data_IF_185435842349
#
_entry.id   IF_185435842349
#
_cell.length_a   1.000
_cell.length_b   1.000
_cell.length_c   1.000
_cell.angle_alpha   90.00
_cell.angle_beta   90.00
_cell.angle_gamma   90.00
#
_symmetry.space_group_name_H-M   'P 1'
#
loop_
_entity.id
_entity.type
_entity.pdbx_description
1 polymer ?
2 polymer ?
3 branched ?
4 non-polymer ?
5 water ?
#
# COMPACT_ATOMS: atom_id res chain seq x y z
N UNK A 1 -2.60 6.07 16.31
CA UNK A 1 -1.14 6.14 16.46
C UNK A 1 -0.43 5.34 15.36
N UNK A 2 -1.20 4.82 14.40
CA UNK A 2 -0.67 4.20 13.19
C UNK A 2 -0.69 5.23 12.06
N UNK A 3 0.45 5.40 11.39
CA UNK A 3 0.54 6.32 10.26
C UNK A 3 1.57 5.85 9.24
N UNK A 4 1.33 6.20 7.98
CA UNK A 4 2.25 5.90 6.89
C UNK A 4 3.49 6.78 6.96
N UNK A 5 4.46 6.42 6.15
CA UNK A 5 5.66 7.22 6.04
C UNK A 5 5.24 8.44 5.22
N UNK A 6 6.03 9.49 5.27
CA UNK A 6 5.78 10.72 4.54
C UNK A 6 6.19 10.54 3.08
N UNK A 7 5.26 10.78 2.17
CA UNK A 7 5.53 10.62 0.75
C UNK A 7 5.52 12.00 0.11
N UNK A 8 6.68 12.44 -0.37
CA UNK A 8 6.80 13.71 -1.05
C UNK A 8 8.15 14.34 -0.75
N UNK A 9 8.20 15.65 -0.91
CA UNK A 9 9.44 16.38 -0.86
C UNK A 9 9.48 17.40 0.27
N UNK A 10 10.60 18.09 0.41
CA UNK A 10 10.80 18.97 1.56
C UNK A 10 10.22 20.38 1.43
N UNK A 11 9.65 20.74 0.28
CA UNK A 11 9.15 22.08 0.08
C UNK A 11 7.86 22.31 0.84
N UNK A 12 7.36 23.52 0.68
CA UNK A 12 6.11 23.94 1.25
C UNK A 12 6.22 24.14 2.76
N UNK A 13 5.05 24.25 3.35
CA UNK A 13 4.89 24.38 4.79
C UNK A 13 4.12 23.18 5.32
N UNK A 14 4.55 22.67 6.47
CA UNK A 14 3.87 21.53 7.09
C UNK A 14 2.46 21.88 7.51
N UNK A 15 1.56 20.90 7.33
CA UNK A 15 0.19 20.93 7.83
C UNK A 15 -0.11 19.61 8.52
N UNK A 16 -1.14 19.61 9.36
CA UNK A 16 -1.51 18.44 10.16
C UNK A 16 -2.95 18.65 10.59
N UNK A 17 -3.84 17.74 10.17
CA UNK A 17 -5.26 17.86 10.43
C UNK A 17 -5.68 17.20 11.75
N UNK A 18 -4.73 16.79 12.58
CA UNK A 18 -5.05 16.06 13.80
C UNK A 18 -6.16 16.74 14.60
N UNK A 19 -6.02 18.04 14.84
CA UNK A 19 -6.99 18.78 15.64
C UNK A 19 -8.34 18.88 14.94
N UNK A 20 -8.36 19.31 13.67
CA UNK A 20 -9.63 19.55 13.00
C UNK A 20 -10.40 18.24 12.82
N UNK A 21 -9.71 17.10 12.86
CA UNK A 21 -10.34 15.80 12.72
C UNK A 21 -11.15 15.37 13.92
N UNK A 22 -10.96 15.99 15.10
CA UNK A 22 -11.88 15.72 16.20
C UNK A 22 -13.30 16.08 15.80
N UNK A 23 -13.49 16.88 14.74
CA UNK A 23 -14.85 17.20 14.32
C UNK A 23 -15.60 16.00 13.78
N UNK A 24 -14.92 14.90 13.43
CA UNK A 24 -15.57 13.67 13.05
C UNK A 24 -14.89 12.93 11.92
N UNK A 25 -15.47 11.80 11.51
CA UNK A 25 -14.95 11.02 10.39
C UNK A 25 -15.00 11.82 9.10
N UNK A 26 -14.08 11.48 8.19
CA UNK A 26 -14.04 12.13 6.88
C UNK A 26 -15.33 11.86 6.13
N UNK A 27 -15.95 12.92 5.65
CA UNK A 27 -17.22 12.87 4.92
C UNK A 27 -17.08 13.32 3.49
N UNK A 28 -15.98 13.97 3.14
CA UNK A 28 -15.80 14.49 1.79
C UNK A 28 -14.32 14.62 1.48
N UNK A 29 -13.97 14.30 0.24
CA UNK A 29 -12.67 14.60 -0.35
C UNK A 29 -12.88 15.69 -1.40
N UNK A 30 -12.25 16.83 -1.21
CA UNK A 30 -12.17 17.85 -2.25
C UNK A 30 -10.71 17.96 -2.68
N UNK A 31 -10.50 17.89 -4.00
CA UNK A 31 -9.18 18.05 -4.59
C UNK A 31 -9.28 18.98 -5.79
N UNK A 32 -8.12 19.38 -6.29
CA UNK A 32 -7.96 20.14 -7.52
C UNK A 32 -7.05 19.35 -8.43
N UNK A 33 -7.55 19.04 -9.64
CA UNK A 33 -6.96 18.01 -10.48
C UNK A 33 -6.72 18.51 -11.90
N UNK A 34 -5.47 18.47 -12.33
CA UNK A 34 -5.13 18.63 -13.74
C UNK A 34 -4.24 17.45 -14.13
N UNK A 35 -3.11 17.68 -14.77
CA UNK A 35 -2.17 16.58 -14.93
C UNK A 35 -1.50 16.20 -13.63
N UNK A 36 -1.60 17.05 -12.62
CA UNK A 36 -1.23 16.72 -11.25
C UNK A 36 -2.35 17.14 -10.31
N UNK A 37 -2.24 16.67 -9.08
CA UNK A 37 -3.13 17.08 -8.01
C UNK A 37 -2.51 18.31 -7.38
N UNK A 38 -3.22 19.44 -7.43
CA UNK A 38 -2.64 20.68 -6.91
C UNK A 38 -3.12 21.04 -5.51
N UNK A 39 -4.28 20.57 -5.06
CA UNK A 39 -4.60 20.72 -3.65
C UNK A 39 -5.53 19.60 -3.18
N UNK A 40 -5.55 19.44 -1.87
CA UNK A 40 -6.45 18.51 -1.20
C UNK A 40 -7.01 19.25 0.01
N UNK A 41 -8.24 18.85 0.38
CA UNK A 41 -8.96 19.51 1.47
C UNK A 41 -10.04 18.53 1.90
N UNK A 42 -9.83 17.87 3.04
CA UNK A 42 -10.81 16.95 3.57
C UNK A 42 -11.76 17.67 4.51
N UNK A 43 -12.97 17.14 4.57
CA UNK A 43 -14.02 17.58 5.49
C UNK A 43 -14.15 16.55 6.60
N UNK A 44 -14.01 17.01 7.84
CA UNK A 44 -14.09 16.15 9.00
C UNK A 44 -15.42 16.40 9.70
N UNK A 45 -16.32 15.41 9.63
CA UNK A 45 -17.71 15.67 9.91
C UNK A 45 -18.24 16.82 9.06
N UNK A 46 -18.47 17.96 9.71
CA UNK A 46 -19.02 19.12 9.03
C UNK A 46 -17.98 20.20 8.76
N UNK A 47 -16.73 20.01 9.19
CA UNK A 47 -15.71 21.05 9.20
C UNK A 47 -14.61 20.72 8.19
N UNK A 48 -14.31 21.69 7.34
CA UNK A 48 -13.26 21.56 6.34
C UNK A 48 -11.93 21.98 6.93
N UNK A 49 -10.87 21.35 6.47
CA UNK A 49 -9.53 21.91 6.71
C UNK A 49 -9.32 23.13 5.82
N UNK A 50 -8.18 23.79 6.04
CA UNK A 50 -7.81 24.78 5.06
C UNK A 50 -7.44 24.06 3.76
N UNK A 51 -7.31 24.84 2.69
CA UNK A 51 -6.94 24.34 1.38
C UNK A 51 -5.44 24.08 1.33
N UNK A 52 -5.05 22.81 1.21
CA UNK A 52 -3.63 22.42 1.29
C UNK A 52 -3.15 22.27 -0.15
N UNK A 53 -2.62 23.37 -0.69
CA UNK A 53 -2.21 23.49 -2.07
C UNK A 53 -2.72 24.77 -2.69
N UNK A 54 -2.29 25.00 -3.94
CA UNK A 54 -2.71 26.16 -4.75
C UNK A 54 -2.90 27.39 -3.86
N UNK A 55 -1.79 27.70 -3.20
CA UNK A 55 -1.72 28.82 -2.29
C UNK A 55 -2.35 30.07 -2.87
N UNK A 56 -1.94 30.44 -4.09
CA UNK A 56 -2.52 31.60 -4.76
C UNK A 56 -2.44 31.47 -6.27
N UNK A 57 -3.13 32.38 -6.95
CA UNK A 57 -3.30 32.27 -8.40
C UNK A 57 -2.01 32.55 -9.16
N UNK A 58 -1.03 33.19 -8.52
CA UNK A 58 0.28 33.27 -9.14
C UNK A 58 0.94 31.91 -9.29
N UNK A 59 0.39 30.87 -8.66
CA UNK A 59 0.99 29.55 -8.81
C UNK A 59 0.91 29.06 -10.25
N UNK A 60 0.11 29.73 -11.10
CA UNK A 60 0.01 29.42 -12.53
C UNK A 60 1.33 29.65 -13.23
N UNK A 61 2.26 30.34 -12.59
CA UNK A 61 3.59 30.51 -13.14
C UNK A 61 4.43 29.25 -13.10
N UNK A 62 3.96 28.21 -12.42
CA UNK A 62 4.79 27.02 -12.18
C UNK A 62 4.10 25.70 -12.52
N UNK A 63 2.79 25.68 -12.66
CA UNK A 63 2.08 24.45 -13.03
C UNK A 63 0.65 24.84 -13.40
N UNK A 64 -0.05 23.90 -14.03
CA UNK A 64 -1.46 24.11 -14.30
C UNK A 64 -2.25 24.06 -13.00
N UNK A 65 -3.48 24.55 -13.07
CA UNK A 65 -4.35 24.72 -11.90
C UNK A 65 -5.26 23.52 -11.70
N UNK A 66 -6.05 23.21 -12.71
CA UNK A 66 -7.03 22.13 -12.63
C UNK A 66 -8.39 22.57 -12.15
N UNK A 67 -9.27 21.56 -12.14
CA UNK A 67 -10.67 21.70 -11.76
C UNK A 67 -10.92 21.06 -10.42
N UNK A 68 -11.87 21.65 -9.71
CA UNK A 68 -12.26 21.16 -8.40
C UNK A 68 -13.04 19.88 -8.56
N UNK A 69 -12.69 18.86 -7.77
CA UNK A 69 -13.37 17.58 -7.74
C UNK A 69 -13.77 17.30 -6.30
N UNK A 70 -15.01 16.87 -6.11
CA UNK A 70 -15.53 16.59 -4.79
C UNK A 70 -16.06 15.17 -4.82
N UNK A 71 -15.63 14.35 -3.88
CA UNK A 71 -16.23 13.04 -3.65
C UNK A 71 -16.86 13.02 -2.26
N UNK A 72 -18.17 12.84 -2.24
CA UNK A 72 -18.91 12.73 -1.00
C UNK A 72 -18.88 11.27 -0.60
N UNK A 73 -18.50 11.02 0.66
CA UNK A 73 -18.56 9.69 1.22
C UNK A 73 -19.92 9.48 1.88
N UNK A 74 -20.49 8.30 1.70
CA UNK A 74 -21.69 8.01 2.46
C UNK A 74 -21.31 7.59 3.87
N UNK A 75 -22.27 7.71 4.78
CA UNK A 75 -22.09 7.23 6.14
C UNK A 75 -21.62 5.77 6.10
N UNK A 76 -20.64 5.45 6.93
CA UNK A 76 -20.04 4.13 6.92
C UNK A 76 -19.04 3.87 5.80
N UNK A 77 -18.85 4.79 4.86
CA UNK A 77 -17.82 4.67 3.84
C UNK A 77 -16.54 5.31 4.34
N UNK A 78 -15.42 4.60 4.24
CA UNK A 78 -14.15 5.17 4.68
C UNK A 78 -13.04 4.88 3.69
N UNK A 79 -12.04 5.77 3.67
CA UNK A 79 -10.92 5.64 2.73
C UNK A 79 -9.98 4.56 3.24
N UNK A 80 -9.79 3.51 2.44
CA UNK A 80 -8.95 2.38 2.88
C UNK A 80 -7.61 2.25 2.16
N UNK A 81 -7.39 2.94 1.05
CA UNK A 81 -6.06 2.91 0.45
C UNK A 81 -5.93 4.10 -0.48
N UNK A 82 -4.68 4.42 -0.80
CA UNK A 82 -4.35 5.42 -1.78
C UNK A 82 -3.17 4.95 -2.61
N UNK A 83 -3.32 5.06 -3.93
CA UNK A 83 -2.20 4.90 -4.84
C UNK A 83 -1.66 6.30 -5.10
N UNK A 84 -0.44 6.53 -4.66
CA UNK A 84 0.20 7.85 -4.72
C UNK A 84 1.40 7.73 -5.64
N UNK A 85 1.44 8.56 -6.67
CA UNK A 85 2.64 8.77 -7.45
C UNK A 85 3.31 10.07 -7.00
N UNK A 86 4.62 10.03 -6.83
CA UNK A 86 5.25 11.17 -6.20
C UNK A 86 6.75 11.21 -6.46
N UNK A 87 7.30 12.41 -6.31
CA UNK A 87 8.73 12.64 -6.33
C UNK A 87 9.10 13.82 -5.45
N UNK A 88 9.53 14.93 -6.07
CA UNK A 88 9.65 16.19 -5.37
C UNK A 88 8.30 16.62 -4.76
N UNK A 89 7.20 16.27 -5.42
CA UNK A 89 5.89 16.61 -4.95
C UNK A 89 5.02 15.37 -5.10
N UNK A 90 3.84 15.43 -4.50
CA UNK A 90 2.80 14.50 -4.87
C UNK A 90 2.37 14.81 -6.30
N UNK A 91 2.40 13.79 -7.15
CA UNK A 91 1.98 13.89 -8.55
C UNK A 91 0.51 13.57 -8.74
N UNK A 92 0.06 12.40 -8.28
CA UNK A 92 -1.33 12.05 -8.45
C UNK A 92 -1.77 11.22 -7.25
N UNK A 93 -3.08 11.16 -7.04
CA UNK A 93 -3.66 10.41 -5.93
C UNK A 93 -4.91 9.71 -6.46
N UNK A 94 -4.95 8.38 -6.31
CA UNK A 94 -6.15 7.58 -6.57
C UNK A 94 -6.60 6.99 -5.23
N UNK A 95 -7.73 7.48 -4.70
CA UNK A 95 -8.21 7.00 -3.42
C UNK A 95 -9.16 5.86 -3.64
N UNK A 96 -9.10 4.87 -2.74
CA UNK A 96 -10.02 3.75 -2.73
C UNK A 96 -10.70 3.70 -1.37
N UNK A 97 -12.01 3.48 -1.37
CA UNK A 97 -12.75 3.34 -0.13
C UNK A 97 -13.20 1.90 0.06
N UNK A 98 -13.75 1.63 1.23
CA UNK A 98 -14.28 0.31 1.45
C UNK A 98 -15.41 -0.03 0.46
N UNK A 99 -15.94 0.97 -0.27
CA UNK A 99 -17.04 0.72 -1.22
C UNK A 99 -16.66 0.84 -2.70
N UNK A 100 -15.57 1.52 -3.05
CA UNK A 100 -15.34 1.78 -4.47
C UNK A 100 -13.95 2.36 -4.69
N UNK A 101 -13.35 2.03 -5.84
CA UNK A 101 -12.20 2.78 -6.31
C UNK A 101 -12.68 4.05 -7.00
N UNK A 102 -12.11 5.18 -6.60
CA UNK A 102 -12.50 6.48 -7.13
C UNK A 102 -11.60 6.86 -8.30
N UNK A 103 -12.00 7.87 -9.08
CA UNK A 103 -11.14 8.38 -10.15
C UNK A 103 -9.86 8.99 -9.60
N UNK A 104 -8.79 8.90 -10.40
CA UNK A 104 -7.51 9.46 -10.05
C UNK A 104 -7.51 10.98 -10.22
N UNK A 105 -6.84 11.65 -9.28
CA UNK A 105 -6.59 13.08 -9.35
C UNK A 105 -5.15 13.26 -9.81
N UNK A 106 -4.99 13.79 -11.00
CA UNK A 106 -3.70 13.90 -11.64
C UNK A 106 -3.63 12.90 -12.78
N UNK A 107 -3.72 13.36 -14.03
CA UNK A 107 -3.72 12.45 -15.17
C UNK A 107 -2.37 11.80 -15.39
N UNK A 108 -1.28 12.48 -15.01
CA UNK A 108 0.04 11.90 -15.16
C UNK A 108 0.38 11.08 -13.93
N UNK A 109 0.80 9.83 -14.16
CA UNK A 109 1.18 8.86 -13.13
C UNK A 109 2.52 8.24 -13.49
N UNK A 110 3.52 9.09 -13.69
CA UNK A 110 4.82 8.66 -14.21
C UNK A 110 5.92 8.63 -13.14
N UNK A 111 5.65 9.21 -12.01
CA UNK A 111 6.59 9.24 -10.94
C UNK A 111 6.50 7.97 -10.06
N UNK A 112 7.38 7.80 -9.08
CA UNK A 112 7.33 6.58 -8.28
C UNK A 112 5.94 6.38 -7.72
N UNK A 113 5.45 5.13 -7.74
CA UNK A 113 4.10 4.82 -7.30
C UNK A 113 4.11 3.85 -6.12
N UNK A 114 3.28 4.13 -5.13
CA UNK A 114 3.15 3.28 -3.96
C UNK A 114 1.66 3.11 -3.72
N UNK A 115 1.28 1.92 -3.27
CA UNK A 115 -0.06 1.65 -2.78
C UNK A 115 -0.03 1.63 -1.25
N UNK A 116 -0.66 2.61 -0.63
CA UNK A 116 -0.67 2.80 0.82
C UNK A 116 -1.95 2.22 1.38
N UNK A 117 -1.83 1.16 2.17
CA UNK A 117 -2.98 0.65 2.89
C UNK A 117 -3.20 1.53 4.11
N UNK A 118 -4.46 1.76 4.43
CA UNK A 118 -4.80 2.68 5.52
C UNK A 118 -5.68 1.87 6.48
N UNK A 119 -5.08 1.17 7.44
CA UNK A 119 -5.87 0.18 8.18
C UNK A 119 -6.94 0.82 9.04
N UNK A 120 -8.15 0.27 8.96
CA UNK A 120 -9.31 0.77 9.68
C UNK A 120 -9.97 1.98 9.05
N UNK A 121 -9.37 2.53 8.00
CA UNK A 121 -9.85 3.73 7.33
C UNK A 121 -8.99 4.92 7.68
N UNK A 122 -8.98 5.89 6.79
CA UNK A 122 -8.23 7.12 7.01
C UNK A 122 -8.89 7.91 8.13
N UNK A 123 -8.11 8.29 9.13
CA UNK A 123 -8.54 9.18 10.19
C UNK A 123 -8.28 10.65 9.84
N UNK A 124 -7.08 10.98 9.43
CA UNK A 124 -6.86 12.31 8.87
C UNK A 124 -5.56 12.28 8.09
N UNK A 125 -5.19 13.42 7.50
CA UNK A 125 -3.96 13.53 6.74
C UNK A 125 -3.05 14.57 7.38
N UNK A 126 -1.75 14.42 7.14
CA UNK A 126 -0.80 15.49 7.37
C UNK A 126 0.08 15.58 6.14
N UNK A 127 0.90 16.62 6.08
CA UNK A 127 1.82 16.75 4.96
C UNK A 127 2.47 18.11 4.88
N UNK A 128 2.80 18.51 3.65
CA UNK A 128 3.36 19.84 3.37
C UNK A 128 2.76 20.36 2.08
N UNK A 129 2.69 21.70 1.96
CA UNK A 129 1.92 22.31 0.86
C UNK A 129 2.44 23.70 0.51
N UNK A 130 2.18 24.10 -0.73
CA UNK A 130 2.39 25.50 -1.13
C UNK A 130 1.58 25.77 -2.38
N UNK A 131 2.24 25.92 -3.54
CA UNK A 131 1.50 25.93 -4.80
C UNK A 131 0.89 24.57 -5.11
N UNK A 132 1.46 23.49 -4.59
CA UNK A 132 0.80 22.22 -4.73
C UNK A 132 1.04 21.41 -3.48
N UNK A 133 0.93 20.08 -3.62
CA UNK A 133 0.99 19.17 -2.49
C UNK A 133 2.41 18.64 -2.43
N UNK A 134 3.23 19.24 -1.59
CA UNK A 134 4.60 18.76 -1.52
C UNK A 134 4.66 17.32 -1.02
N UNK A 135 3.77 16.92 -0.12
CA UNK A 135 3.83 15.59 0.44
C UNK A 135 2.64 15.27 1.34
N UNK A 136 2.40 13.98 1.49
CA UNK A 136 1.28 13.51 2.30
C UNK A 136 1.73 12.39 3.23
N UNK A 137 1.02 12.29 4.36
CA UNK A 137 1.16 11.20 5.33
C UNK A 137 -0.25 10.83 5.78
N UNK A 138 -0.59 9.54 5.80
CA UNK A 138 -1.94 9.08 6.04
C UNK A 138 -2.04 8.47 7.44
N UNK A 139 -2.95 9.00 8.24
CA UNK A 139 -3.08 8.63 9.64
C UNK A 139 -4.30 7.72 9.73
N UNK A 140 -4.04 6.48 10.14
CA UNK A 140 -4.99 5.38 10.09
C UNK A 140 -5.80 5.32 11.39
N UNK A 141 -6.95 4.67 11.30
CA UNK A 141 -7.82 4.57 12.45
C UNK A 141 -7.39 3.45 13.38
N UNK A 142 -6.80 2.39 12.82
CA UNK A 142 -6.34 1.22 13.55
C UNK A 142 -5.63 1.47 14.87
N UNK B 1 -9.99 -7.01 7.34
CA UNK B 1 -9.23 -5.79 7.52
C UNK B 1 -8.95 -5.25 6.13
N UNK B 2 -8.27 -4.10 6.04
CA UNK B 2 -7.93 -3.57 4.75
C UNK B 2 -6.94 -4.53 4.02
N UNK B 3 -7.08 -4.64 2.72
CA UNK B 3 -6.23 -5.53 1.92
C UNK B 3 -5.87 -4.87 0.60
N UNK B 4 -4.66 -5.19 0.12
CA UNK B 4 -4.23 -4.72 -1.19
C UNK B 4 -5.05 -5.39 -2.31
N UNK B 5 -4.73 -5.00 -3.53
CA UNK B 5 -5.18 -5.70 -4.73
C UNK B 5 -4.55 -7.09 -4.80
N UNK B 6 -5.15 -8.00 -5.57
CA UNK B 6 -4.54 -9.30 -5.82
C UNK B 6 -3.45 -9.15 -6.87
N UNK B 7 -2.26 -9.65 -6.56
CA UNK B 7 -1.09 -9.47 -7.41
C UNK B 7 -0.62 -10.81 -7.96
N UNK B 8 -0.87 -11.05 -9.25
CA UNK B 8 -0.50 -12.30 -9.87
C UNK B 8 -1.54 -12.76 -10.86
N UNK B 9 -1.52 -14.07 -11.14
CA UNK B 9 -2.34 -14.67 -12.17
C UNK B 9 -3.43 -15.61 -11.66
N UNK B 10 -4.12 -16.24 -12.60
CA UNK B 10 -5.29 -17.05 -12.25
C UNK B 10 -5.01 -18.50 -11.86
N UNK B 11 -3.78 -18.99 -12.02
CA UNK B 11 -3.49 -20.39 -11.80
C UNK B 11 -3.46 -20.79 -10.33
N UNK B 12 -3.17 -22.07 -10.11
CA UNK B 12 -3.13 -22.63 -8.76
C UNK B 12 -4.46 -22.59 -8.03
N UNK B 13 -4.37 -22.82 -6.71
CA UNK B 13 -5.53 -22.86 -5.81
C UNK B 13 -5.46 -21.74 -4.79
N UNK B 14 -6.61 -21.31 -4.30
CA UNK B 14 -6.67 -20.20 -3.37
C UNK B 14 -6.18 -20.61 -1.98
N UNK B 15 -5.56 -19.66 -1.29
CA UNK B 15 -5.24 -19.80 0.14
C UNK B 15 -5.52 -18.46 0.81
N UNK B 16 -5.75 -18.50 2.11
CA UNK B 16 -6.06 -17.28 2.87
C UNK B 16 -5.61 -17.56 4.29
N UNK B 17 -4.56 -16.85 4.76
CA UNK B 17 -4.02 -17.06 6.10
C UNK B 17 -4.86 -16.36 7.19
N UNK B 18 -6.04 -15.83 6.89
CA UNK B 18 -6.78 -15.02 7.84
C UNK B 18 -6.92 -15.71 9.19
N UNK B 19 -7.45 -16.92 9.19
CA UNK B 19 -7.76 -17.59 10.45
C UNK B 19 -6.49 -17.86 11.24
N UNK B 20 -5.50 -18.42 10.55
CA UNK B 20 -4.22 -18.72 11.18
C UNK B 20 -3.62 -17.47 11.83
N UNK B 21 -3.80 -16.31 11.17
CA UNK B 21 -3.24 -15.05 11.66
C UNK B 21 -3.80 -14.66 13.02
N UNK B 22 -4.96 -15.19 13.38
CA UNK B 22 -5.50 -14.96 14.71
C UNK B 22 -4.66 -15.60 15.81
N UNK B 23 -3.66 -16.43 15.47
CA UNK B 23 -2.74 -16.95 16.49
C UNK B 23 -1.78 -15.87 17.00
N UNK B 24 -1.48 -14.86 16.20
CA UNK B 24 -0.63 -13.79 16.65
C UNK B 24 0.00 -13.06 15.48
N UNK B 25 0.73 -12.00 15.83
CA UNK B 25 1.48 -11.28 14.82
C UNK B 25 2.53 -12.21 14.19
N UNK B 26 2.85 -11.96 12.91
CA UNK B 26 3.96 -12.64 12.23
C UNK B 26 5.25 -12.52 13.03
N UNK B 27 5.88 -13.68 13.28
CA UNK B 27 7.15 -13.79 13.99
C UNK B 27 8.30 -14.23 13.09
N UNK B 28 8.03 -14.66 11.87
CA UNK B 28 9.03 -15.32 11.03
C UNK B 28 8.53 -15.34 9.60
N UNK B 29 9.49 -15.23 8.67
CA UNK B 29 9.23 -15.25 7.24
C UNK B 29 10.10 -16.34 6.68
N UNK B 30 9.48 -17.28 5.98
CA UNK B 30 10.22 -18.33 5.32
C UNK B 30 9.85 -18.35 3.85
N UNK B 31 10.87 -18.40 3.00
CA UNK B 31 10.67 -18.43 1.57
C UNK B 31 11.68 -19.41 0.99
N UNK B 32 11.46 -19.78 -0.26
CA UNK B 32 12.41 -20.58 -1.02
C UNK B 32 12.75 -19.76 -2.25
N UNK B 33 14.02 -19.44 -2.43
CA UNK B 33 14.38 -18.39 -3.38
C UNK B 33 15.42 -18.90 -4.36
N UNK B 34 15.15 -18.64 -5.64
CA UNK B 34 16.15 -18.82 -6.71
C UNK B 34 16.11 -17.64 -7.67
N UNK B 35 15.95 -17.83 -8.98
CA UNK B 35 15.72 -16.63 -9.77
C UNK B 35 14.33 -16.07 -9.48
N UNK B 36 13.43 -16.89 -8.94
CA UNK B 36 12.10 -16.47 -8.54
C UNK B 36 11.83 -17.02 -7.14
N UNK B 37 10.75 -16.51 -6.51
CA UNK B 37 10.30 -17.03 -5.22
C UNK B 37 9.31 -18.17 -5.46
N UNK B 38 9.65 -19.37 -4.98
CA UNK B 38 8.83 -20.56 -5.26
C UNK B 38 7.90 -20.96 -4.13
N UNK B 39 8.13 -20.51 -2.90
CA UNK B 39 7.06 -20.60 -1.94
C UNK B 39 7.25 -19.56 -0.83
N UNK B 40 6.17 -19.34 -0.08
CA UNK B 40 6.17 -18.46 1.08
C UNK B 40 5.45 -19.15 2.21
N UNK B 41 6.01 -19.06 3.42
CA UNK B 41 5.40 -19.62 4.62
C UNK B 41 5.64 -18.70 5.80
N UNK B 42 4.62 -17.98 6.24
CA UNK B 42 4.74 -17.11 7.42
C UNK B 42 4.37 -17.87 8.69
N UNK B 43 4.97 -17.46 9.80
CA UNK B 43 4.61 -17.96 11.13
C UNK B 43 3.83 -16.87 11.86
N UNK B 44 2.66 -17.23 12.36
CA UNK B 44 1.76 -16.33 13.07
C UNK B 44 1.83 -16.65 14.55
N UNK B 45 2.44 -15.77 15.33
CA UNK B 45 2.81 -16.18 16.68
C UNK B 45 3.74 -17.40 16.61
N UNK B 46 3.36 -18.53 17.16
CA UNK B 46 4.26 -19.68 17.06
C UNK B 46 3.68 -20.75 16.16
N UNK B 47 2.83 -20.36 15.22
CA UNK B 47 2.17 -21.35 14.37
C UNK B 47 2.47 -21.05 12.92
N UNK B 48 3.16 -21.97 12.25
CA UNK B 48 3.45 -21.83 10.83
C UNK B 48 2.18 -22.02 10.01
N UNK B 49 2.06 -21.25 8.94
CA UNK B 49 1.12 -21.59 7.90
C UNK B 49 1.62 -22.82 7.13
N UNK B 50 0.80 -23.25 6.18
CA UNK B 50 1.26 -24.22 5.19
C UNK B 50 2.26 -23.56 4.27
N UNK B 51 3.00 -24.43 3.58
CA UNK B 51 3.95 -24.04 2.54
C UNK B 51 3.18 -23.68 1.28
N UNK B 52 3.07 -22.38 1.01
CA UNK B 52 2.27 -21.89 -0.11
C UNK B 52 3.23 -21.79 -1.29
N UNK B 53 3.31 -22.86 -2.05
CA UNK B 53 4.19 -22.95 -3.20
C UNK B 53 4.90 -24.29 -3.20
N UNK B 54 5.66 -24.50 -4.27
CA UNK B 54 6.46 -25.72 -4.42
C UNK B 54 5.69 -26.93 -3.90
N UNK B 55 4.46 -27.08 -4.39
CA UNK B 55 3.59 -28.20 -4.03
C UNK B 55 4.26 -29.56 -3.98
N UNK B 56 5.23 -29.79 -4.87
CA UNK B 56 5.77 -31.12 -5.11
C UNK B 56 7.22 -30.98 -5.54
N UNK B 57 8.08 -31.91 -5.13
CA UNK B 57 9.44 -31.82 -5.67
C UNK B 57 9.47 -32.02 -7.18
N UNK B 58 8.40 -32.52 -7.78
CA UNK B 58 8.40 -32.69 -9.22
C UNK B 58 8.16 -31.37 -9.94
N UNK B 59 7.93 -30.30 -9.18
CA UNK B 59 7.82 -28.96 -9.73
C UNK B 59 9.08 -28.57 -10.47
N UNK B 60 10.16 -29.31 -10.29
CA UNK B 60 11.43 -29.07 -10.93
C UNK B 60 11.33 -29.26 -12.45
N UNK B 61 10.14 -29.58 -12.96
CA UNK B 61 9.96 -29.59 -14.41
C UNK B 61 9.89 -28.17 -14.98
N UNK B 62 9.27 -27.26 -14.26
CA UNK B 62 8.95 -25.96 -14.84
C UNK B 62 9.66 -24.78 -14.19
N UNK B 63 10.45 -24.99 -13.15
CA UNK B 63 11.20 -23.87 -12.60
C UNK B 63 12.32 -24.39 -11.73
N UNK B 64 13.36 -23.59 -11.59
CA UNK B 64 14.33 -23.83 -10.54
C UNK B 64 13.62 -23.93 -9.19
N UNK B 65 14.31 -24.51 -8.22
CA UNK B 65 13.74 -24.73 -6.91
C UNK B 65 14.13 -23.62 -5.94
N UNK B 66 15.43 -23.46 -5.71
CA UNK B 66 15.93 -22.47 -4.77
C UNK B 66 16.22 -23.03 -3.39
N UNK B 67 16.71 -22.12 -2.55
CA UNK B 67 17.18 -22.43 -1.22
C UNK B 67 16.24 -21.80 -0.22
N UNK B 68 16.04 -22.48 0.90
CA UNK B 68 15.22 -21.99 1.97
C UNK B 68 15.84 -20.74 2.60
N UNK B 69 15.03 -19.70 2.78
CA UNK B 69 15.45 -18.44 3.39
C UNK B 69 14.50 -18.15 4.54
N UNK B 70 15.03 -18.04 5.75
CA UNK B 70 14.26 -17.81 6.96
C UNK B 70 14.75 -16.49 7.53
N UNK B 71 13.81 -15.61 7.86
CA UNK B 71 14.11 -14.38 8.56
C UNK B 71 13.24 -14.39 9.81
N UNK B 72 13.88 -14.54 10.97
CA UNK B 72 13.20 -14.40 12.25
C UNK B 72 12.99 -12.93 12.54
N UNK B 73 11.78 -12.57 12.92
CA UNK B 73 11.45 -11.21 13.29
C UNK B 73 11.58 -11.05 14.80
N UNK B 74 12.13 -9.90 15.22
CA UNK B 74 12.22 -9.67 16.66
C UNK B 74 10.89 -9.11 17.19
N UNK B 75 10.71 -9.21 18.50
CA UNK B 75 9.46 -8.74 19.07
C UNK B 75 9.31 -7.25 18.75
N UNK B 76 8.09 -6.87 18.35
CA UNK B 76 7.84 -5.52 17.91
C UNK B 76 8.22 -5.21 16.48
N UNK B 77 8.79 -6.18 15.76
CA UNK B 77 9.17 -6.01 14.35
C UNK B 77 8.01 -6.42 13.48
N UNK B 78 7.65 -5.57 12.52
CA UNK B 78 6.59 -5.92 11.59
C UNK B 78 6.88 -5.40 10.19
N UNK B 79 6.19 -5.99 9.23
CA UNK B 79 6.44 -5.78 7.81
C UNK B 79 5.67 -4.55 7.36
N UNK B 80 6.40 -3.53 6.91
CA UNK B 80 5.75 -2.29 6.50
C UNK B 80 5.69 -2.11 4.99
N UNK B 81 6.39 -2.95 4.22
CA UNK B 81 6.45 -2.72 2.80
C UNK B 81 6.71 -4.05 2.14
N UNK B 82 6.07 -4.27 0.98
CA UNK B 82 6.35 -5.42 0.13
C UNK B 82 6.47 -4.93 -1.31
N UNK B 83 7.63 -5.11 -1.90
CA UNK B 83 7.83 -4.85 -3.32
C UNK B 83 7.73 -6.17 -4.05
N UNK B 84 6.75 -6.28 -4.94
CA UNK B 84 6.45 -7.52 -5.65
C UNK B 84 6.63 -7.27 -7.15
N UNK B 85 7.39 -8.12 -7.83
CA UNK B 85 7.36 -8.17 -9.28
C UNK B 85 6.58 -9.42 -9.71
N UNK B 86 5.80 -9.27 -10.77
CA UNK B 86 4.86 -10.35 -11.04
C UNK B 86 4.27 -10.16 -12.43
N UNK B 87 3.87 -11.28 -13.02
CA UNK B 87 3.00 -11.30 -14.17
C UNK B 87 1.96 -12.38 -13.98
N UNK B 88 2.13 -13.52 -14.67
CA UNK B 88 1.24 -14.67 -14.48
C UNK B 88 1.44 -15.29 -13.11
N UNK B 89 2.63 -15.17 -12.56
CA UNK B 89 3.00 -15.64 -11.23
C UNK B 89 3.64 -14.51 -10.47
N UNK B 90 3.74 -14.64 -9.14
CA UNK B 90 4.71 -13.82 -8.43
C UNK B 90 6.12 -14.23 -8.84
N UNK B 91 6.92 -13.24 -9.21
CA UNK B 91 8.32 -13.46 -9.58
C UNK B 91 9.26 -13.25 -8.39
N UNK B 92 9.26 -12.05 -7.77
CA UNK B 92 10.12 -11.78 -6.62
C UNK B 92 9.37 -11.02 -5.55
N UNK B 93 9.87 -11.15 -4.31
CA UNK B 93 9.28 -10.48 -3.15
C UNK B 93 10.42 -9.86 -2.34
N UNK B 94 10.32 -8.54 -2.08
CA UNK B 94 11.26 -7.79 -1.24
C UNK B 94 10.43 -7.23 -0.12
N UNK B 95 10.70 -7.69 1.11
CA UNK B 95 10.03 -7.22 2.30
C UNK B 95 10.92 -6.22 3.06
N UNK B 96 10.30 -5.16 3.56
CA UNK B 96 10.95 -4.25 4.49
C UNK B 96 10.11 -4.27 5.76
N UNK B 97 10.78 -4.13 6.89
CA UNK B 97 10.12 -4.02 8.19
C UNK B 97 10.40 -2.67 8.80
N UNK B 98 9.76 -2.44 9.94
CA UNK B 98 10.07 -1.24 10.73
C UNK B 98 11.47 -1.28 11.32
N UNK B 99 12.24 -2.35 11.09
CA UNK B 99 13.58 -2.43 11.67
C UNK B 99 14.68 -2.57 10.65
N UNK B 100 14.39 -3.12 9.47
CA UNK B 100 15.43 -3.41 8.50
C UNK B 100 14.76 -3.73 7.15
N UNK B 101 15.59 -3.82 6.14
CA UNK B 101 15.16 -4.21 4.82
C UNK B 101 15.75 -5.58 4.51
N UNK B 102 14.90 -6.51 4.10
CA UNK B 102 15.40 -7.84 3.82
C UNK B 102 15.82 -7.99 2.38
N UNK B 103 16.70 -8.95 2.11
CA UNK B 103 17.04 -9.25 0.72
C UNK B 103 15.85 -9.73 -0.10
N UNK B 104 15.85 -9.34 -1.38
CA UNK B 104 14.82 -9.83 -2.27
C UNK B 104 14.88 -11.34 -2.39
N UNK B 105 13.73 -11.97 -2.40
CA UNK B 105 13.61 -13.39 -2.73
C UNK B 105 13.21 -13.49 -4.20
N UNK B 106 14.11 -14.02 -5.04
CA UNK B 106 13.93 -13.89 -6.48
C UNK B 106 14.93 -12.92 -7.08
N UNK B 107 16.01 -13.44 -7.65
CA UNK B 107 17.06 -12.54 -8.14
C UNK B 107 16.62 -11.80 -9.39
N UNK B 108 15.69 -12.36 -10.16
CA UNK B 108 15.17 -11.67 -11.33
C UNK B 108 14.00 -10.79 -10.92
N UNK B 109 14.07 -9.52 -11.23
CA UNK B 109 13.02 -8.55 -10.94
C UNK B 109 12.61 -7.82 -12.21
N UNK B 110 12.32 -8.62 -13.25
CA UNK B 110 12.12 -8.07 -14.59
C UNK B 110 10.65 -7.83 -14.93
N UNK B 111 9.71 -8.48 -14.23
CA UNK B 111 8.28 -8.31 -14.40
C UNK B 111 7.84 -6.99 -13.77
N UNK B 112 6.63 -6.58 -14.13
CA UNK B 112 5.96 -5.41 -13.57
C UNK B 112 6.09 -5.41 -12.05
N UNK B 113 6.43 -4.22 -11.49
CA UNK B 113 6.69 -4.04 -10.07
C UNK B 113 5.61 -3.19 -9.39
N UNK B 114 5.28 -3.56 -8.15
CA UNK B 114 4.36 -2.77 -7.33
C UNK B 114 4.91 -2.73 -5.90
N UNK B 115 4.70 -1.59 -5.24
CA UNK B 115 5.13 -1.39 -3.86
C UNK B 115 3.89 -1.15 -3.02
N UNK B 116 3.70 -1.99 -2.01
CA UNK B 116 2.55 -1.92 -1.12
C UNK B 116 3.08 -1.57 0.25
N UNK B 117 2.53 -0.52 0.84
CA UNK B 117 2.93 -0.03 2.15
C UNK B 117 1.83 -0.38 3.13
N UNK B 118 2.22 -0.93 4.27
CA UNK B 118 1.28 -1.40 5.27
C UNK B 118 1.60 -0.74 6.61
N UNK B 119 1.12 0.47 6.84
CA UNK B 119 1.33 1.10 8.14
C UNK B 119 0.83 0.16 9.25
N UNK B 120 1.59 0.10 10.34
CA UNK B 120 1.19 -0.72 11.48
C UNK B 120 1.57 -2.16 11.36
N UNK B 121 2.01 -2.61 10.19
CA UNK B 121 2.46 -3.95 9.97
C UNK B 121 1.47 -4.88 9.25
N UNK B 122 2.01 -5.68 8.36
CA UNK B 122 1.25 -6.73 7.75
C UNK B 122 0.66 -7.63 8.82
N UNK B 123 -0.60 -8.03 8.61
CA UNK B 123 -1.28 -9.00 9.46
C UNK B 123 -1.25 -10.41 8.87
N UNK B 124 -1.50 -10.55 7.57
CA UNK B 124 -1.37 -11.87 6.93
C UNK B 124 -1.44 -11.71 5.41
N UNK B 125 -1.15 -12.80 4.71
CA UNK B 125 -1.27 -12.88 3.25
C UNK B 125 -2.39 -13.83 2.85
N UNK B 126 -2.92 -13.61 1.66
CA UNK B 126 -3.68 -14.62 0.93
C UNK B 126 -3.18 -14.66 -0.50
N UNK B 127 -3.69 -15.59 -1.28
CA UNK B 127 -3.27 -15.63 -2.67
C UNK B 127 -3.65 -16.90 -3.39
N UNK B 128 -2.81 -17.34 -4.31
CA UNK B 128 -2.99 -18.63 -4.96
C UNK B 128 -1.63 -19.28 -5.12
N UNK B 129 -1.62 -20.61 -5.16
CA UNK B 129 -0.37 -21.36 -5.12
C UNK B 129 -0.52 -22.70 -5.81
N UNK B 130 0.62 -23.23 -6.27
CA UNK B 130 0.79 -24.60 -6.69
C UNK B 130 2.27 -24.94 -6.72
N UNK B 131 2.87 -25.10 -7.90
CA UNK B 131 4.32 -25.26 -7.95
C UNK B 131 5.04 -23.96 -7.65
N UNK B 132 4.37 -22.83 -7.82
CA UNK B 132 4.92 -21.52 -7.43
C UNK B 132 3.88 -20.70 -6.68
N UNK B 133 4.17 -19.42 -6.46
CA UNK B 133 3.22 -18.49 -5.85
C UNK B 133 2.50 -17.81 -7.00
N UNK B 134 1.28 -18.24 -7.27
CA UNK B 134 0.59 -17.68 -8.42
C UNK B 134 0.18 -16.24 -8.17
N UNK B 135 0.02 -15.85 -6.92
CA UNK B 135 -0.39 -14.48 -6.62
C UNK B 135 -0.48 -14.24 -5.11
N UNK B 136 -0.39 -12.97 -4.77
CA UNK B 136 -0.43 -12.55 -3.37
C UNK B 136 -1.35 -11.36 -3.20
N UNK B 137 -1.97 -11.32 -2.01
CA UNK B 137 -2.71 -10.17 -1.52
C UNK B 137 -2.31 -9.91 -0.08
N UNK B 138 -2.08 -8.65 0.28
CA UNK B 138 -1.54 -8.25 1.58
C UNK B 138 -2.64 -7.65 2.46
N UNK B 139 -2.79 -8.16 3.69
CA UNK B 139 -3.88 -7.76 4.58
C UNK B 139 -3.33 -7.02 5.79
N UNK B 140 -3.89 -5.84 6.07
CA UNK B 140 -3.46 -5.04 7.20
C UNK B 140 -4.17 -5.50 8.47
N UNK B 141 -3.83 -4.87 9.61
CA UNK B 141 -4.30 -5.33 10.92
C UNK B 141 -5.74 -4.93 11.24
N UNK B 142 -6.21 -3.82 10.66
CA UNK B 142 -7.55 -3.31 10.79
C UNK B 142 -8.11 -3.01 9.44
X LIG C 1 10.47 27.04 -7.58
X LIG C 1 9.46 26.02 -7.96
X LIG C 1 8.28 26.03 -7.06
X LIG C 1 7.66 27.42 -6.93
X LIG C 1 6.58 27.39 -5.89
X LIG C 1 9.86 28.42 -7.46
X LIG C 1 10.79 29.28 -6.96
X LIG C 1 11.50 27.08 -8.58
X LIG C 1 10.09 24.70 -7.90
X LIG C 1 7.29 25.14 -7.58
X LIG C 1 8.65 28.44 -6.55
X LIG C 1 7.14 27.11 -4.64
X LIG C 2 6.07 27.21 -3.61
X LIG C 2 6.95 27.18 -2.36
X LIG C 2 7.79 25.90 -2.33
X LIG C 2 6.93 24.67 -2.57
X LIG C 2 6.05 24.85 -3.80
X LIG C 2 5.14 23.65 -4.00
X LIG C 2 7.81 28.32 -2.36
X LIG C 2 8.42 25.80 -1.04
X LIG C 2 7.77 23.53 -2.74
X LIG C 2 5.26 26.03 -3.65
X LIG C 2 4.02 23.72 -3.10
X LIG D 1 2.22 -25.86 -17.10
X LIG D 1 3.13 -24.93 -16.35
X LIG D 1 2.77 -24.94 -14.90
X LIG D 1 2.94 -26.36 -14.37
X LIG D 1 2.64 -26.37 -12.89
X LIG D 1 2.22 -27.28 -16.53
X LIG D 1 1.22 -27.99 -17.16
X LIG D 1 2.61 -25.97 -18.49
X LIG D 1 3.06 -23.57 -16.90
X LIG D 1 3.63 -24.06 -14.16
X LIG D 1 2.05 -27.32 -15.05
X LIG D 1 1.28 -26.12 -12.79
X LIG D 2 1.03 -26.13 -11.32
X LIG D 2 -0.48 -26.00 -11.27
X LIG D 2 -0.93 -24.64 -11.82
X LIG D 2 -0.13 -23.50 -11.20
X LIG D 2 1.37 -23.79 -11.24
X LIG D 2 2.17 -22.70 -10.56
X LIG D 2 -1.09 -27.04 -12.04
X LIG D 2 -2.32 -24.44 -11.55
X LIG D 2 -0.39 -22.28 -11.89
X LIG D 2 1.63 -25.04 -10.61
X LIG D 2 1.82 -22.65 -9.16
X LIG E 1 -20.81 22.92 -0.15
X LIG E 1 -21.34 22.20 1.00
X LIG E 1 -19.44 23.30 0.21
X LIG E 1 -20.80 22.12 -1.39
X LIG E 1 -21.63 24.11 -0.41
X LIG F 1 -19.33 11.29 -5.85
X LIG F 1 -19.70 11.66 -4.51
X LIG F 1 -17.89 11.05 -6.00
X LIG F 1 -19.63 12.43 -6.72
X LIG F 1 -20.14 10.12 -6.23
X LIG G 1 -5.16 5.98 -17.35
X LIG G 1 -5.11 4.93 -18.38
X LIG G 1 -4.46 5.51 -16.15
X LIG G 1 -4.50 7.19 -17.87
X LIG G 1 -6.56 6.26 -17.01
X LIG H 1 -11.49 -21.11 -7.03
X LIG H 1 -11.22 -20.07 -6.03
X LIG H 1 -10.40 -22.08 -7.07
X LIG H 1 -11.61 -20.46 -8.34
X LIG H 1 -12.75 -21.78 -6.69
X LIG I 1 3.36 -28.14 4.49
X LIG I 1 2.67 -29.01 5.43
X LIG I 1 4.51 -27.51 5.17
X LIG I 1 2.46 -27.12 4.00
X LIG I 1 3.82 -28.93 3.35
#
# INVERSE_FOLDING_TARGET
EIASEYLGGPGGDAFDDKAVAQNGDITRIEMQCTDVATYIKLRYGKVDSRQWGWGNENCIQWSKKGEKVVHELSSGEYITSAIVTYGKYVQSITFKTNKRTLPRCGTSATEKSVTVLIPGGLKYISGRWGCRIDGLRFHAKC
QVASEYLGGPGGDAFDDKALAQNGDITRIEMQCTDVATYIKLRYGKVDSRQWGWANENCIQWSKKGVKVVHELSSGEYITSAIVTYGKYVQSITFKTNKRTLPRCGTSATEKSVTVLIPGGLKYISGRWGCRIDGLRFHAKC
BGC C2 C3 C4 C5 C6 C1 O1 O2 O3 O4 O5 O6
GLC C1 C2 C3 C4 C5 C6 O2 O3 O4 O5 O6
BGC C2 C3 C4 C5 C6 C1 O1 O2 O3 O4 O5 O6
GLC C1 C2 C3 C4 C5 C6 O2 O3 O4 O5 O6
SO4 S O1 O2 O3 O4
SO4 S O1 O2 O3 O4
SO4 S O1 O2 O3 O4
SO4 S O1 O2 O3 O4
SO4 S O1 O2 O3 O4
#
